data_IF_928260610722
#
_entry.id   IF_928260610722
#
_cell.length_a   1.000
_cell.length_b   1.000
_cell.length_c   1.000
_cell.angle_alpha   90.00
_cell.angle_beta   90.00
_cell.angle_gamma   90.00
#
_symmetry.space_group_name_H-M   'P 1'
#
loop_
_entity.id
_entity.type
_entity.pdbx_description
1 polymer ?
#
# COMPACT_ATOMS: atom_id res chain seq x y z
N UNK A 1 -8.73 -12.27 3.07
CA UNK A 1 -7.37 -11.53 2.67
C UNK A 1 -7.91 -10.14 2.82
N UNK A 2 -8.60 -9.59 1.73
CA UNK A 2 -8.72 -8.41 1.15
C UNK A 2 -9.53 -7.49 2.55
N UNK A 3 -10.46 -8.04 3.32
CA UNK A 3 -10.63 -7.04 3.96
C UNK A 3 -9.76 -6.52 5.08
N UNK A 4 -9.13 -7.92 5.52
CA UNK A 4 -7.88 -7.39 6.67
C UNK A 4 -6.40 -6.55 5.73
N UNK A 5 -6.62 -6.77 4.35
CA UNK A 5 -5.71 -5.59 3.71
C UNK A 5 -6.34 -4.09 3.83
N UNK A 6 -7.41 -4.08 3.65
CA UNK A 6 -8.02 -2.95 4.06
C UNK A 6 -8.00 -2.56 5.50
N UNK A 7 -8.13 -2.77 6.41
CA UNK A 7 -7.83 -2.89 7.56
C UNK A 7 -6.44 -2.13 8.01
N UNK A 8 -5.27 -2.63 7.15
CA UNK A 8 -3.79 -2.33 7.24
C UNK A 8 -3.89 -0.74 6.40
N UNK A 9 -4.56 -1.46 5.08
CA UNK A 9 -4.29 -0.08 4.14
C UNK A 9 -5.22 2.06 5.35
N UNK A 10 -6.09 1.66 5.42
CA UNK A 10 -6.78 2.26 6.75
C UNK A 10 -5.92 2.59 7.86
N UNK A 11 -5.56 1.97 8.20
CA UNK A 11 -4.22 2.53 9.05
C UNK A 11 -3.12 3.14 8.68
N UNK A 12 -2.78 2.76 7.67
CA UNK A 12 -1.55 3.46 7.08
C UNK A 12 -2.01 4.94 6.75
N UNK A 13 -3.15 5.20 5.60
CA UNK A 13 -3.70 6.43 5.30
C UNK A 13 -3.37 7.60 6.02
N UNK A 14 -3.67 7.96 7.53
CA UNK A 14 -3.30 9.19 8.23
C UNK A 14 -1.76 9.75 8.09
N UNK A 15 -1.25 8.70 7.93
CA UNK A 15 0.88 9.10 7.73
C UNK A 15 0.47 9.07 6.43
N UNK A 16 -0.10 9.13 5.28
CA UNK A 16 0.45 9.42 4.18
C UNK A 16 -0.55 10.52 4.20
N UNK A 17 -1.47 10.83 4.51
CA UNK A 17 -1.90 11.96 4.30
C UNK A 17 -1.30 13.69 5.01
N UNK A 18 -1.17 12.95 5.71
CA UNK A 18 -0.36 14.03 6.79
C UNK A 18 1.59 14.76 6.02
N UNK A 19 1.39 13.72 4.93
CA UNK A 19 2.71 14.45 4.36
C UNK A 19 1.98 14.61 2.44
N UNK A 20 0.76 14.90 2.62
CA UNK A 20 0.48 15.57 1.16
C UNK A 20 -0.21 13.91 0.58
N UNK A 21 0.24 12.59 0.87
CA UNK A 21 -0.21 12.03 0.11
C UNK A 21 -1.35 10.94 0.15
N UNK A 22 -1.77 9.84 -0.32
CA UNK A 22 -2.79 9.54 0.10
C UNK A 22 -2.61 7.55 -0.86
N UNK A 23 -2.96 6.74 -0.19
CA UNK A 23 -3.15 5.34 -0.87
C UNK A 23 -4.54 4.68 -0.92
N UNK A 24 -4.70 4.21 -2.02
CA UNK A 24 -6.44 3.39 -2.04
C UNK A 24 -5.96 1.94 -2.90
N UNK A 25 -6.53 1.17 -1.78
CA UNK A 25 -6.99 -0.30 -2.15
C UNK A 25 -7.87 -0.56 -3.28
N UNK A 26 -6.39 -1.12 -4.57
CA UNK A 26 -7.87 -1.44 -5.81
C UNK A 26 -8.08 -2.55 -5.74
N UNK A 27 -7.45 -3.36 -5.08
CA UNK A 27 -7.25 -5.20 -5.79
C UNK A 27 -6.46 -5.85 -4.64
N UNK A 28 -6.75 -7.03 -4.54
CA UNK A 28 -5.67 -8.17 -4.11
C UNK A 28 -5.93 -9.44 -4.97
N UNK A 29 -5.00 -9.72 -5.67
CA UNK A 29 -5.14 -11.27 -6.38
C UNK A 29 -4.90 -12.40 -5.36
N UNK A 30 -5.37 -13.37 -5.94
CA UNK A 30 -5.53 -14.75 -5.12
C UNK A 30 -4.13 -15.32 -5.21
N UNK A 31 -3.01 -14.72 -5.82
CA UNK A 31 -1.45 -14.74 -5.67
C UNK A 31 -1.16 -14.03 -4.39
N UNK A 32 -1.77 -13.28 -4.21
CA UNK A 32 -1.26 -12.73 -2.78
C UNK A 32 -0.65 -11.44 -3.02
N UNK A 33 -0.48 -10.63 -3.97
CA UNK A 33 0.00 -9.32 -4.89
C UNK A 33 -1.53 -8.58 -4.11
N UNK A 34 -1.10 -7.76 -3.38
CA UNK A 34 -1.83 -5.98 -3.52
C UNK A 34 -1.71 -5.22 -4.28
N UNK A 35 -2.87 -4.63 -5.02
CA UNK A 35 -3.25 -3.78 -6.13
C UNK A 35 -3.02 -2.93 -5.31
N UNK A 36 -2.07 -1.03 -5.08
CA UNK A 36 -2.76 -0.17 -4.48
C UNK A 36 -2.40 0.87 -5.70
N UNK A 37 -3.18 2.13 -5.37
CA UNK A 37 -2.96 3.36 -6.40
C UNK A 37 -2.40 4.29 -4.95
N UNK A 38 -1.54 5.14 -5.55
CA UNK A 38 -0.62 6.02 -4.84
C UNK A 38 -1.31 7.29 -5.33
N UNK A 39 -1.77 8.24 -4.54
CA UNK A 39 -1.76 9.83 -4.77
C UNK A 39 -1.06 10.86 -3.75
N UNK A 40 -1.67 12.13 -4.66
CA UNK A 40 -0.84 13.11 -4.34
C UNK A 40 0.53 13.53 -4.18
N UNK A 41 1.38 13.72 -3.19
CA UNK A 41 2.39 13.81 -3.30
C UNK A 41 3.73 12.56 -3.41
N UNK A 42 2.72 11.19 -3.14
CA UNK A 42 3.33 10.04 -2.88
C UNK A 42 3.71 9.38 -4.62
N UNK A 43 2.62 10.24 -5.60
CA UNK A 43 2.70 9.63 -7.64
C UNK A 43 3.90 10.71 -7.94
N UNK A 44 3.98 12.33 -7.19
CA UNK A 44 5.16 12.88 -7.74
C UNK A 44 6.38 12.71 -8.15
N UNK A 45 6.84 11.94 -7.21
CA UNK A 45 8.07 11.11 -7.66
C UNK A 45 8.95 9.71 -7.56
N UNK A 46 9.26 9.35 -8.57
CA UNK A 46 9.62 7.90 -8.60
C UNK A 46 10.41 7.30 -7.39
N UNK A 47 11.68 7.95 -6.69
CA UNK A 47 11.91 7.25 -6.17
C UNK A 47 11.19 7.12 -4.44
N UNK A 48 10.19 8.26 -4.28
CA UNK A 48 9.96 8.52 -2.90
C UNK A 48 8.40 7.11 -3.00
N UNK A 49 8.00 7.34 -4.20
CA UNK A 49 6.83 6.15 -4.33
C UNK A 49 7.51 4.98 -4.57
N UNK A 50 8.56 4.57 -4.49
CA UNK A 50 9.23 3.17 -4.87
C UNK A 50 9.40 2.85 -3.27
N UNK A 51 10.06 3.74 -2.16
CA UNK A 51 10.59 3.87 -1.26
C UNK A 51 8.93 3.38 -0.57
N UNK A 52 7.65 3.96 -0.43
CA UNK A 52 6.54 4.01 0.12
C UNK A 52 6.07 2.74 -0.41
N UNK A 53 5.90 1.79 -1.23
CA UNK A 53 5.55 0.85 -2.11
C UNK A 53 6.44 -0.18 -1.32
N UNK A 54 7.79 -0.17 -0.98
CA UNK A 54 8.43 -1.19 -0.02
C UNK A 54 7.91 -0.90 1.43
N UNK A 55 7.45 0.41 2.19
CA UNK A 55 7.14 0.18 3.34
C UNK A 55 5.99 -0.41 3.76
N UNK A 56 4.71 -0.10 3.01
CA UNK A 56 3.74 -0.65 2.59
C UNK A 56 3.73 -2.11 2.53
N UNK A 57 4.20 -2.81 1.63
CA UNK A 57 4.66 -4.07 1.49
C UNK A 57 5.05 -4.84 2.43
N UNK A 58 5.85 -4.60 3.31
CA UNK A 58 6.91 -4.51 4.44
C UNK A 58 5.79 -4.71 5.85
N UNK A 59 4.86 -3.56 5.65
CA UNK A 59 3.94 -3.42 6.65
C UNK A 59 2.59 -5.06 6.74
N UNK A 60 2.25 -4.70 5.35
CA UNK A 60 1.05 -5.86 4.81
C UNK A 60 1.84 -7.31 5.24
N UNK A 61 2.97 -7.43 4.64
CA UNK A 61 3.51 -8.45 5.26
C UNK A 61 3.80 -8.85 6.63
N UNK A 62 4.04 -8.25 7.23
CA UNK A 62 3.77 -8.27 8.48
C UNK A 62 2.79 -9.00 9.53
N UNK A 63 1.52 -7.99 8.66
CA UNK A 63 0.12 -8.54 9.60
C UNK A 63 -0.30 -9.26 8.63
N UNK A 64 -0.09 -9.71 7.48
CA UNK A 64 -0.44 -10.66 6.63
C UNK A 64 0.36 -11.46 6.27
N UNK A 65 1.53 -12.92 6.76
CA UNK A 65 2.02 -13.33 5.99
C UNK A 65 2.06 -13.85 4.58
N UNK A 66 0.98 -14.34 4.50
CA UNK A 66 0.12 -14.53 2.84
C UNK A 66 0.31 -13.44 1.82
N UNK A 67 0.58 -12.18 2.19
CA UNK A 67 0.72 -11.56 0.95
C UNK A 67 2.58 -11.69 0.33
N UNK A 68 2.44 -11.72 -0.63
CA UNK A 68 3.65 -11.60 -1.36
C UNK A 68 4.48 -10.59 -1.82
N UNK A 69 3.70 -9.40 -2.47
CA UNK A 69 3.89 -8.47 -2.54
C UNK A 69 2.59 -7.25 -2.90
N UNK A 70 3.10 -5.88 -2.88
CA UNK A 70 2.63 -5.06 -3.51
C UNK A 70 2.89 -4.20 -4.79
N UNK A 71 1.42 -3.86 -5.49
CA UNK A 71 1.69 -3.49 -7.11
C UNK A 71 0.99 -2.12 -6.64
N UNK A 72 1.79 -1.28 -7.22
CA UNK A 72 1.37 0.36 -7.64
C UNK A 72 0.91 0.21 -8.87
N UNK A 73 -0.54 0.61 -9.32
CA UNK A 73 -1.32 0.85 -10.57
C UNK A 73 -1.79 2.04 -10.98
#
# INVERSE_FOLDING_TARGET
>A
MKEKVQEVIQEIRPNLQADGGDIELVDVTEDGIVKVKLQGACRGCPGAAMTLKMGVERILRSRIPEIKGVESV
#
